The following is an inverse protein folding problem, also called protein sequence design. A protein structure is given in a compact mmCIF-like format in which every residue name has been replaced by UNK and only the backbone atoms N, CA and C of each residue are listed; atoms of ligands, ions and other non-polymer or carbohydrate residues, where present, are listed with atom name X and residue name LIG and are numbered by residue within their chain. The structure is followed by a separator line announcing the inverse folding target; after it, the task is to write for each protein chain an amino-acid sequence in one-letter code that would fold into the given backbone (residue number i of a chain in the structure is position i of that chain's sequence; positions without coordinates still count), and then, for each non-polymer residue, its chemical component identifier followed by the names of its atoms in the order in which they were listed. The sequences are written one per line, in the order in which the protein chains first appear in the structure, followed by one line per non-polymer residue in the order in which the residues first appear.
data_IF_198109524459
#
_entry.id   IF_198109524459
#
_cell.length_a   1.000
_cell.length_b   1.000
_cell.length_c   1.000
_cell.angle_alpha   90.00
_cell.angle_beta   90.00
_cell.angle_gamma   90.00
#
_symmetry.space_group_name_H-M   'P 1'
#
loop_
_entity.id
_entity.type
_entity.pdbx_description
1 polymer ?
#
# COMPACT_ATOMS: atom_id res chain seq x y z
N UNK A 1 -1.94 -8.21 -11.25
CA UNK A 1 -3.30 -7.95 -11.84
C UNK A 1 -4.09 -6.82 -11.35
N UNK A 2 -4.03 -6.36 -10.17
CA UNK A 2 -5.13 -5.44 -9.33
C UNK A 2 -4.61 -3.88 -9.60
N UNK A 3 -3.23 -4.24 -9.58
CA UNK A 3 -2.66 -2.45 -10.36
C UNK A 3 -2.95 -1.81 -11.33
N UNK A 4 -3.26 -3.07 -12.76
CA UNK A 4 -3.58 -2.40 -14.17
C UNK A 4 -5.00 -2.25 -14.10
N UNK A 5 -5.86 -3.57 -13.05
CA UNK A 5 -6.99 -3.44 -13.04
C UNK A 5 -7.87 -1.93 -12.62
N UNK A 6 -7.42 -1.48 -11.88
CA UNK A 6 -7.84 -0.41 -10.91
C UNK A 6 -7.02 0.90 -11.23
N UNK A 7 -5.64 0.79 -11.27
CA UNK A 7 -4.57 1.74 -11.50
C UNK A 7 -4.24 1.93 -13.14
N UNK A 8 -4.54 1.14 -13.97
CA UNK A 8 -4.17 1.16 -15.33
C UNK A 8 -2.90 1.10 -15.60
N UNK A 9 -2.06 0.68 -14.41
CA UNK A 9 -0.21 0.57 -14.00
C UNK A 9 -0.32 -0.83 -14.78
N UNK A 10 0.41 -1.21 -15.23
CA UNK A 10 0.84 -2.69 -15.91
C UNK A 10 2.32 -3.42 -15.18
N UNK A 11 2.12 -2.71 -14.01
CA UNK A 11 3.53 -3.36 -13.02
C UNK A 11 3.18 -4.19 -11.91
N UNK A 12 4.20 -5.03 -11.36
CA UNK A 12 3.86 -5.39 -10.34
C UNK A 12 4.51 -4.57 -8.84
N UNK A 13 4.10 -4.65 -7.80
CA UNK A 13 4.11 -3.31 -6.51
C UNK A 13 3.99 -4.44 -5.25
N UNK A 14 4.54 -3.81 -4.52
CA UNK A 14 5.12 -4.48 -2.94
C UNK A 14 3.65 -4.50 -2.06
N UNK A 15 2.55 -3.18 -2.30
CA UNK A 15 1.37 -2.82 -1.79
C UNK A 15 0.50 -1.92 -2.61
N UNK A 16 -0.50 -1.91 -2.45
CA UNK A 16 -1.90 -1.19 -2.57
C UNK A 16 -2.96 -0.44 -1.50
N UNK A 17 -2.46 0.98 -2.00
CA UNK A 17 -4.00 1.37 -1.02
C UNK A 17 -4.88 1.84 -1.91
N UNK A 18 -6.05 1.91 -1.14
CA UNK A 18 -7.54 2.34 -2.01
C UNK A 18 -8.24 2.46 -1.22
N UNK A 19 -7.91 4.05 -1.20
CA UNK A 19 -9.21 5.24 0.12
C UNK A 19 -10.80 4.93 -0.51
N UNK A 20 -11.10 5.12 0.62
CA UNK A 20 -12.95 4.77 0.92
C UNK A 20 -12.88 6.38 1.36
N UNK A 21 -13.53 7.53 1.10
CA UNK A 21 -13.76 8.53 1.81
C UNK A 21 -15.46 8.70 1.69
N UNK A 22 -15.88 7.73 2.60
CA UNK A 22 -17.43 7.10 3.08
C UNK A 22 -17.30 7.25 4.81
N UNK A 23 -18.50 7.85 5.22
CA UNK A 23 -18.93 8.35 6.48
C UNK A 23 -19.85 7.28 6.95
N UNK A 24 -19.48 6.67 8.11
CA UNK A 24 -21.22 5.86 8.63
C UNK A 24 -21.75 6.75 9.31
N UNK A 25 -23.22 6.65 9.28
CA UNK A 25 -24.32 6.97 9.85
C UNK A 25 -23.55 7.72 11.37
N UNK A 26 -22.85 6.64 11.87
CA UNK A 26 -22.44 7.64 13.61
C UNK A 26 -21.28 7.86 13.39
N UNK A 27 -20.71 9.01 12.52
CA UNK A 27 -19.49 9.55 12.32
C UNK A 27 -18.20 8.73 12.11
N UNK A 28 -17.75 7.43 12.04
CA UNK A 28 -16.81 6.91 11.86
C UNK A 28 -16.61 7.07 10.67
N UNK A 29 -15.16 7.38 9.89
CA UNK A 29 -14.53 7.47 8.33
C UNK A 29 -14.04 5.67 8.32
N UNK A 30 -14.34 5.32 7.59
CA UNK A 30 -13.62 3.87 6.43
C UNK A 30 -12.68 4.55 6.01
N UNK A 31 -11.15 4.39 5.95
CA UNK A 31 -10.25 4.83 5.51
C UNK A 31 -10.00 3.84 4.07
N UNK A 32 -9.98 2.92 4.44
CA UNK A 32 -10.15 2.12 2.91
C UNK A 32 -9.44 0.68 2.82
N UNK A 33 -8.86 0.29 1.92
CA UNK A 33 -8.07 -1.12 1.62
C UNK A 33 -6.61 -1.14 1.77
N UNK A 34 -5.70 -1.96 2.67
CA UNK A 34 -4.44 -2.19 2.14
C UNK A 34 -4.19 -3.22 1.39
N UNK A 35 -4.21 -3.66 -0.04
CA UNK A 35 -3.46 -4.91 -0.19
C UNK A 35 -2.06 -5.00 -0.43
N UNK A 36 -1.66 -6.51 0.07
CA UNK A 36 -0.43 -7.00 0.41
C UNK A 36 0.43 -7.86 -0.89
N UNK A 37 1.09 -7.62 -1.77
CA UNK A 37 1.25 -8.56 -2.34
C UNK A 37 2.55 -9.71 -1.55
N UNK A 38 2.10 -10.88 -0.96
CA UNK A 38 2.61 -11.06 -0.27
C UNK A 38 3.94 -12.52 -0.98
N UNK A 39 3.94 -12.09 -2.23
CA UNK A 39 5.34 -12.58 -2.83
C UNK A 39 6.27 -11.66 -3.14
N UNK A 40 5.66 -10.68 -3.07
CA UNK A 40 7.07 -9.50 -2.70
C UNK A 40 7.33 -9.51 -1.84
N UNK A 41 6.49 -9.22 -0.84
CA UNK A 41 7.02 -9.19 0.80
C UNK A 41 8.29 -10.14 1.01
N UNK A 42 8.09 -11.53 0.64
CA UNK A 42 8.92 -12.71 0.65
C UNK A 42 10.20 -12.44 -0.11
N UNK A 43 10.28 -11.82 -1.04
CA UNK A 43 11.62 -11.54 -2.00
C UNK A 43 11.96 -10.60 -1.65
N UNK A 44 11.56 -9.30 -0.78
CA UNK A 44 12.10 -8.25 -0.07
C UNK A 44 12.77 -8.50 1.05
N UNK A 45 12.06 -9.73 2.05
CA UNK A 45 12.28 -10.15 3.45
C UNK A 45 13.73 -10.61 3.04
N UNK A 46 13.97 -11.66 1.92
CA UNK A 46 15.05 -12.28 1.74
C UNK A 46 16.34 -11.61 1.51
N UNK A 47 16.06 -10.39 0.18
CA UNK A 47 16.84 -9.19 -0.36
C UNK A 47 17.40 -8.44 1.07
N UNK A 48 16.43 -8.13 1.52
CA UNK A 48 16.67 -7.01 2.93
C UNK A 48 17.10 -7.51 4.10
N UNK A 49 17.32 -8.99 3.83
CA UNK A 49 17.67 -9.75 5.30
C UNK A 49 17.22 -9.53 6.64
N UNK A 50 15.20 -9.25 6.33
CA UNK A 50 14.47 -9.05 7.19
C UNK A 50 13.91 -10.33 7.63
N UNK A 51 12.76 -10.80 8.23
CA UNK A 51 11.52 -11.48 8.56
C UNK A 51 10.66 -11.00 7.42
N UNK A 52 9.91 -12.38 7.24
CA UNK A 52 8.89 -12.06 6.31
C UNK A 52 7.56 -11.13 7.25
N UNK A 53 7.37 -11.30 8.34
CA UNK A 53 6.30 -10.96 9.42
C UNK A 53 6.74 -9.34 8.87
N UNK A 54 8.25 -8.82 9.89
CA UNK A 54 8.53 -7.42 9.23
C UNK A 54 8.74 -6.94 8.16
N UNK A 55 8.84 -7.29 7.23
CA UNK A 55 8.45 -6.97 5.26
C UNK A 55 6.97 -6.78 5.69
N UNK A 56 5.99 -7.58 5.37
CA UNK A 56 4.32 -7.44 5.65
C UNK A 56 3.95 -6.17 6.61
N UNK A 57 4.74 -6.04 7.91
CA UNK A 57 4.10 -4.91 9.21
C UNK A 57 4.69 -3.74 8.40
N UNK A 58 5.77 -3.60 7.26
CA UNK A 58 6.37 -1.89 6.93
C UNK A 58 5.89 -1.96 5.68
N UNK A 59 5.26 -3.02 4.85
CA UNK A 59 4.19 -2.64 3.80
C UNK A 59 2.80 -2.49 4.28
N UNK A 60 2.29 -2.81 5.46
CA UNK A 60 1.30 -2.43 6.34
C UNK A 60 0.79 -1.18 6.36
N UNK A 61 2.12 -0.58 7.27
CA UNK A 61 2.24 0.51 7.98
C UNK A 61 2.69 1.40 7.08
N UNK A 62 3.41 1.40 6.01
CA UNK A 62 3.02 2.48 4.73
C UNK A 62 1.96 2.30 4.24
N UNK A 63 1.30 1.19 3.76
CA UNK A 63 -0.19 1.59 3.10
C UNK A 63 -0.80 1.78 3.85
N UNK A 64 -1.16 1.59 5.02
CA UNK A 64 -2.01 2.99 6.21
C UNK A 64 -1.53 4.19 6.19
N UNK A 65 -0.35 4.68 6.02
CA UNK A 65 0.08 5.92 6.14
C UNK A 65 -0.68 6.62 4.90
N UNK A 66 -0.66 6.11 3.87
CA UNK A 66 -0.92 6.37 2.16
C UNK A 66 -2.97 6.63 2.46
N UNK A 67 -3.40 5.97 3.37
CA UNK A 67 -4.70 6.06 3.55
C UNK A 67 -5.09 7.29 4.10
N UNK A 68 -4.31 7.94 5.30
CA UNK A 68 -4.18 8.99 6.33
C UNK A 68 -3.50 10.24 5.53
N UNK A 69 -3.20 10.40 3.93
CA UNK A 69 -2.81 11.36 3.28
C UNK A 69 -1.12 11.51 3.74
N UNK A 70 -1.08 10.88 5.01
CA UNK A 70 0.62 11.19 5.26
C UNK A 70 1.53 11.12 4.10
N UNK A 71 1.78 11.64 3.45
CA UNK A 71 2.90 11.59 1.94
C UNK A 71 4.54 11.47 2.59
N UNK A 72 4.98 10.38 3.06
CA UNK A 72 6.64 9.91 2.72
C UNK A 72 6.67 11.03 1.76
N UNK A 73 8.47 11.87 1.33
CA UNK A 73 8.11 12.88 0.43
C UNK A 73 8.54 12.30 -0.71
N UNK A 74 7.77 11.84 -1.87
CA UNK A 74 8.31 11.57 -2.45
C UNK A 74 6.96 11.42 -4.45
N UNK A 75 5.58 11.05 -3.97
CA UNK A 75 4.47 11.24 -4.64
C UNK A 75 3.89 12.18 -4.38
N UNK A 76 4.18 13.28 -5.37
CA UNK A 76 2.56 14.31 -6.07
C UNK A 76 1.93 14.02 -6.66
N UNK A 77 0.56 13.24 -6.69
CA UNK A 77 -0.37 13.70 -7.21
C UNK A 77 -1.63 12.43 -6.80
N UNK A 78 -2.74 12.61 -6.22
CA UNK A 78 -4.15 12.18 -6.05
C UNK A 78 -4.04 10.92 -6.53
N UNK A 79 -3.71 10.08 -5.42
CA UNK A 79 -3.25 8.23 -5.74
C UNK A 79 -3.98 7.74 -4.99
N UNK A 80 -4.43 6.69 -6.04
CA UNK A 80 -4.20 5.10 -5.59
C UNK A 80 -3.06 4.52 -5.79
N UNK A 81 -1.89 4.10 -4.68
CA UNK A 81 -0.76 4.21 -5.69
C UNK A 81 -0.24 2.67 -5.20
N UNK A 82 0.05 2.37 -6.45
CA UNK A 82 0.89 0.81 -6.07
C UNK A 82 2.22 1.68 -5.93
N UNK A 83 2.31 1.21 -4.49
CA UNK A 83 3.98 1.83 -3.91
C UNK A 83 5.01 0.67 -4.26
N UNK A 84 5.81 0.91 -4.85
CA UNK A 84 7.16 0.29 -4.68
C UNK A 84 8.48 0.81 -3.61
N UNK A 85 8.62 0.04 -2.26
CA UNK A 85 9.64 0.29 -1.33
C UNK A 85 10.79 -0.20 -2.13
N UNK A 86 11.65 1.15 -2.49
CA UNK A 86 12.56 1.32 -3.26
C UNK A 86 13.87 1.28 -1.73
N UNK A 87 14.14 -0.19 -1.48
CA UNK A 87 14.92 0.34 0.12
C UNK A 87 16.37 -0.40 -0.95
#
# INVERSE_FOLDING_TARGET
KLNKKYLNRDFTTDVLSFKIDEETPEGETFLGDVVVNTDQAKRQAKEYGNSYEQEVAELVEHGVLHLLDVHHDDDNEKTIHGIKLDK
#
